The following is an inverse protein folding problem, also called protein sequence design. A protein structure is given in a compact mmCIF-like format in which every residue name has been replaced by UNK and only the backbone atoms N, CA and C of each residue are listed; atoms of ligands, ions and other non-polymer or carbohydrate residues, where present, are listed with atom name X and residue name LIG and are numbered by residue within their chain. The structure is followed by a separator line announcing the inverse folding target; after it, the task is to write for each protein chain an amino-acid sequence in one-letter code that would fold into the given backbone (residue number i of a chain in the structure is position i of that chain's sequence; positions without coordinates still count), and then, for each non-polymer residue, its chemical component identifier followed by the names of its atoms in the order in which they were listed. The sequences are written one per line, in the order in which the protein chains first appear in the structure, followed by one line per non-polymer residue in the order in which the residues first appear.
data_IF_618720290402
#
_entry.id   IF_618720290402
#
_cell.length_a   1.000
_cell.length_b   1.000
_cell.length_c   1.000
_cell.angle_alpha   90.00
_cell.angle_beta   90.00
_cell.angle_gamma   90.00
#
_symmetry.space_group_name_H-M   'P 1'
#
loop_
_entity.id
_entity.type
_entity.pdbx_description
1 polymer ?
#
# COMPACT_ATOMS: atom_id res chain seq x y z
N UNK A 1 3.84 21.07 -3.75
CA UNK A 1 4.99 20.30 -3.94
C UNK A 1 3.96 19.35 -2.93
N UNK A 2 3.80 18.46 -2.50
CA UNK A 2 3.13 17.32 -1.89
C UNK A 2 4.36 16.57 -1.49
N UNK A 3 5.41 16.77 -0.96
CA UNK A 3 6.47 15.59 -0.23
C UNK A 3 5.93 14.49 0.08
N UNK A 4 6.00 13.39 -0.15
CA UNK A 4 5.93 11.99 0.71
C UNK A 4 5.95 11.93 1.68
N UNK A 5 6.94 12.66 2.25
CA UNK A 5 6.94 12.36 3.91
C UNK A 5 6.24 12.86 4.81
N UNK A 6 5.44 13.68 4.22
CA UNK A 6 3.66 14.39 4.78
C UNK A 6 2.56 13.28 4.76
N UNK A 7 2.74 12.12 3.88
CA UNK A 7 1.94 10.85 3.73
C UNK A 7 2.54 9.96 4.22
N UNK A 8 3.59 9.64 5.18
CA UNK A 8 4.14 8.67 5.95
C UNK A 8 3.93 8.58 7.32
N UNK A 9 4.05 7.55 8.05
CA UNK A 9 3.51 7.08 9.42
C UNK A 9 5.35 7.63 10.04
N UNK A 10 5.16 8.45 11.05
CA UNK A 10 6.84 8.62 11.50
C UNK A 10 7.03 7.06 12.19
N UNK A 11 6.04 6.08 12.61
CA UNK A 11 6.58 5.14 13.18
C UNK A 11 7.20 3.93 12.38
N UNK A 12 6.95 3.89 11.26
CA UNK A 12 6.83 2.46 10.49
C UNK A 12 7.20 3.12 9.37
N UNK A 13 7.54 4.25 8.69
CA UNK A 13 7.90 5.14 7.51
C UNK A 13 7.26 4.48 6.03
N UNK A 14 5.98 4.03 6.78
CA UNK A 14 5.15 3.63 5.55
C UNK A 14 4.02 4.63 4.90
N UNK A 15 3.67 4.74 3.97
CA UNK A 15 2.87 5.25 3.32
C UNK A 15 1.22 5.09 3.86
N UNK A 16 0.43 5.98 3.93
CA UNK A 16 -0.89 5.99 4.41
C UNK A 16 -1.84 5.42 3.17
N UNK A 17 -3.03 4.30 4.16
CA UNK A 17 -4.06 3.75 3.07
C UNK A 17 -4.73 3.72 3.92
N UNK A 18 -6.24 3.74 2.65
CA UNK A 18 -7.35 4.01 2.78
C UNK A 18 -7.55 2.29 3.40
N UNK A 19 -7.13 1.68 3.62
CA UNK A 19 -7.84 -0.04 3.83
C UNK A 19 -6.62 -0.36 4.77
N UNK A 20 -5.53 -0.88 4.69
CA UNK A 20 -4.34 -1.24 5.55
C UNK A 20 -3.73 -0.32 6.49
N UNK A 21 -2.92 0.54 6.32
CA UNK A 21 -2.77 1.90 6.83
C UNK A 21 -3.65 3.06 7.27
N UNK A 22 -4.59 3.39 7.64
CA UNK A 22 -5.69 4.25 8.02
C UNK A 22 -5.21 5.17 8.98
N UNK A 23 -4.88 6.72 8.37
CA UNK A 23 -4.13 7.31 9.47
C UNK A 23 -5.69 7.71 10.45
N UNK A 24 -4.89 7.80 11.66
CA UNK A 24 -5.90 7.80 12.84
C UNK A 24 -5.56 8.75 14.04
N UNK A 25 -6.25 9.20 14.55
CA UNK A 25 -5.77 11.02 15.08
C UNK A 25 -5.78 10.26 16.98
N UNK A 26 -4.87 10.59 17.74
CA UNK A 26 -4.84 10.18 18.86
C UNK A 26 -5.49 11.46 19.40
N UNK A 27 -6.35 11.88 21.15
CA UNK A 27 -6.90 12.99 21.70
C UNK A 27 -6.15 13.99 21.51
N UNK A 28 -5.03 13.82 21.34
CA UNK A 28 -4.11 14.94 21.15
C UNK A 28 -3.47 15.45 20.07
N UNK A 29 -4.54 14.94 19.18
CA UNK A 29 -4.28 15.17 17.21
C UNK A 29 -3.25 15.07 16.51
N UNK A 30 -2.12 14.24 17.01
CA UNK A 30 -1.34 13.29 16.17
C UNK A 30 -1.89 12.21 15.76
N UNK A 31 -1.29 12.05 14.41
CA UNK A 31 -1.50 11.19 13.70
C UNK A 31 -0.90 9.78 13.54
N UNK A 32 -1.32 8.76 13.80
CA UNK A 32 -0.47 7.22 13.22
C UNK A 32 -1.40 6.20 12.60
N UNK A 33 -0.39 4.93 11.52
CA UNK A 33 -1.42 4.23 11.13
C UNK A 33 -1.93 3.38 12.16
N UNK A 34 -2.86 3.14 11.72
CA UNK A 34 -4.00 1.86 12.63
C UNK A 34 -3.40 0.85 13.07
N UNK A 35 -2.08 0.04 12.24
CA UNK A 35 -1.43 -1.10 12.96
C UNK A 35 -0.44 -0.35 13.42
N UNK A 36 -0.02 0.72 13.68
CA UNK A 36 1.47 1.13 14.76
C UNK A 36 0.36 1.60 15.96
N UNK A 37 -0.80 1.48 15.77
CA UNK A 37 -1.38 2.03 16.95
C UNK A 37 -1.97 1.14 17.90
N UNK A 38 -2.07 0.02 17.09
CA UNK A 38 -2.25 -1.27 17.38
C UNK A 38 -1.48 -2.23 17.87
N UNK A 39 -0.17 -1.81 17.88
CA UNK A 39 1.28 -2.15 18.26
C UNK A 39 1.58 -1.18 19.47
N UNK A 40 1.49 0.10 19.67
CA UNK A 40 1.15 0.67 20.81
C UNK A 40 0.60 0.99 21.92
N UNK A 41 -0.54 -0.10 21.62
CA UNK A 41 -1.83 0.50 22.65
C UNK A 41 -1.74 -0.98 23.54
N UNK A 42 -2.16 -0.38 24.86
CA UNK A 42 -2.29 -1.21 26.14
C UNK A 42 -3.48 -1.54 26.60
N UNK A 43 -3.84 -2.93 27.02
CA UNK A 43 -5.56 -3.18 27.29
C UNK A 43 -5.36 -3.40 28.87
N UNK A 44 -6.17 -2.71 29.88
CA UNK A 44 -6.64 -2.10 31.12
C UNK A 44 -7.97 -2.93 31.06
N UNK A 45 -8.23 -3.96 31.49
CA UNK A 45 -9.74 -3.95 31.73
C UNK A 45 -10.48 -3.83 30.36
N UNK A 46 -11.42 -2.76 30.89
CA UNK A 46 -12.32 -2.09 29.48
C UNK A 46 -12.12 -1.10 28.54
N UNK A 47 -10.68 -0.41 28.84
CA UNK A 47 -9.94 -0.01 28.39
C UNK A 47 -8.69 0.00 27.68
N UNK A 48 -8.71 0.70 26.17
CA UNK A 48 -7.19 0.62 25.83
C UNK A 48 -6.91 2.13 25.70
N UNK A 49 -5.33 2.01 26.09
CA UNK A 49 -4.44 3.16 26.53
C UNK A 49 -3.96 2.85 25.37
N UNK A 50 -3.32 4.21 24.87
CA UNK A 50 -1.81 4.81 23.82
C UNK A 50 -1.50 5.85 24.43
N UNK A 51 -0.23 5.92 24.49
CA UNK A 51 0.86 6.94 24.45
C UNK A 51 1.00 7.72 23.40
N UNK A 52 1.41 8.82 23.12
CA UNK A 52 1.37 9.36 21.79
C UNK A 52 3.27 9.53 21.78
N UNK A 53 4.25 8.70 21.00
CA UNK A 53 5.48 9.25 20.77
C UNK A 53 6.10 10.32 20.73
N UNK A 54 5.19 11.33 20.09
CA UNK A 54 5.81 12.62 19.99
C UNK A 54 5.33 13.87 21.36
N UNK A 55 4.04 13.57 21.88
CA UNK A 55 3.88 14.68 22.75
C UNK A 55 3.45 13.93 24.65
N UNK A 56 3.87 12.43 24.50
CA UNK A 56 3.26 11.55 25.54
C UNK A 56 1.85 11.17 26.34
N UNK A 57 0.99 12.38 25.77
CA UNK A 57 -0.34 12.66 25.85
C UNK A 57 -0.60 11.27 25.98
N UNK A 58 -1.47 10.93 26.53
CA UNK A 58 -2.68 8.94 26.59
C UNK A 58 -3.90 9.32 25.88
N UNK A 59 -4.12 8.78 25.39
CA UNK A 59 -5.29 8.48 24.64
C UNK A 59 -5.92 7.61 25.57
N UNK A 60 -7.24 7.13 25.96
CA UNK A 60 -8.03 6.17 26.32
C UNK A 60 -9.45 6.02 25.83
N UNK A 61 -9.76 4.90 25.09
CA UNK A 61 -10.85 4.10 24.62
C UNK A 61 -11.36 3.35 25.30
N UNK A 62 -12.69 3.01 25.35
CA UNK A 62 -13.22 2.23 25.72
C UNK A 62 -13.05 0.76 25.19
N UNK A 63 -13.10 -0.60 25.39
CA UNK A 63 -12.74 -1.58 24.73
C UNK A 63 -13.89 -2.53 24.10
N UNK A 64 -15.37 -1.07 24.20
CA UNK A 64 -16.28 -1.73 23.19
C UNK A 64 -16.10 -1.73 22.22
N UNK A 65 -15.48 -0.86 21.44
CA UNK A 65 -14.98 -1.04 19.59
C UNK A 65 -13.21 -1.53 20.02
N UNK A 66 -12.90 -2.17 19.18
CA UNK A 66 -11.67 -2.07 18.40
C UNK A 66 -10.81 -0.73 18.90
N UNK A 67 -9.78 -0.79 19.10
CA UNK A 67 -9.25 0.91 19.62
C UNK A 67 -8.76 1.40 18.15
N UNK A 68 -8.91 1.20 17.36
CA UNK A 68 -8.60 1.68 15.50
C UNK A 68 -9.88 2.54 15.13
N UNK A 69 -11.03 1.63 15.52
CA UNK A 69 -12.67 2.22 15.29
C UNK A 69 -12.94 3.08 16.12
N UNK A 70 -12.47 3.26 17.60
CA UNK A 70 -12.85 4.41 18.20
C UNK A 70 -12.28 5.54 18.35
N UNK A 71 -11.04 5.52 17.28
CA UNK A 71 -10.41 6.62 17.18
C UNK A 71 -10.44 7.41 15.81
N UNK A 72 -10.38 8.81 15.25
CA UNK A 72 -11.10 9.45 14.38
C UNK A 72 -10.03 9.26 13.11
N UNK A 73 -10.22 9.26 11.80
CA UNK A 73 -9.50 8.99 11.29
C UNK A 73 -9.46 10.70 10.39
N UNK A 74 -8.12 11.00 10.01
CA UNK A 74 -7.37 12.09 10.02
C UNK A 74 -7.86 12.35 8.23
N UNK A 75 -8.54 13.35 7.99
CA UNK A 75 -9.29 13.47 7.14
C UNK A 75 -8.99 14.41 6.17
N UNK A 76 -7.48 15.27 6.32
CA UNK A 76 -6.55 15.67 5.74
C UNK A 76 -5.71 14.82 5.13
N UNK A 77 -5.01 14.46 5.85
CA UNK A 77 -4.21 12.85 5.03
C UNK A 77 -5.38 11.99 4.05
N UNK A 78 -6.79 12.05 4.49
CA UNK A 78 -7.28 10.99 3.96
C UNK A 78 -7.51 11.96 2.30
N UNK A 79 -7.62 13.03 2.18
CA UNK A 79 -8.49 13.60 0.96
C UNK A 79 -6.47 14.23 0.07
N UNK A 80 -5.87 13.96 0.75
CA UNK A 80 -4.48 13.95 -0.07
C UNK A 80 -4.03 12.49 -0.55
N UNK A 81 -4.41 11.44 0.13
CA UNK A 81 -4.06 10.20 -0.04
C UNK A 81 -5.19 10.04 -1.97
N UNK A 82 -6.34 10.49 -1.35
CA UNK A 82 -6.87 10.60 -2.74
C UNK A 82 -6.41 11.27 -4.01
N UNK A 83 -5.98 12.61 -3.76
CA UNK A 83 -5.23 12.88 -4.91
C UNK A 83 -3.72 12.38 -5.42
N UNK A 84 -3.19 12.15 -4.69
CA UNK A 84 -1.63 11.48 -5.06
C UNK A 84 -1.95 10.10 -6.06
N UNK A 85 -2.82 9.43 -5.59
CA UNK A 85 -3.43 7.73 -6.11
C UNK A 85 -3.70 8.77 -6.82
N UNK A 86 -4.81 9.39 -7.65
CA UNK A 86 -5.62 9.61 -8.82
C UNK A 86 -4.20 10.17 -9.85
N UNK A 87 -2.89 10.85 -9.34
CA UNK A 87 -1.90 11.35 -10.04
C UNK A 87 -0.94 10.44 -10.30
N UNK A 88 -0.42 9.31 -9.71
CA UNK A 88 -0.09 8.03 -9.81
C UNK A 88 -0.60 7.05 -10.72
N UNK A 89 -2.27 7.05 -10.99
CA UNK A 89 -2.96 6.41 -11.91
C UNK A 89 -3.47 7.05 -12.95
N UNK A 90 -3.31 8.34 -13.19
CA UNK A 90 -3.15 8.95 -14.37
C UNK A 90 -1.35 8.87 -15.25
N UNK A 91 -0.28 8.99 -14.48
CA UNK A 91 0.69 8.54 -15.33
C UNK A 91 1.23 7.15 -15.51
N UNK A 92 0.27 6.14 -14.77
CA UNK A 92 0.71 4.90 -15.14
C UNK A 92 -0.60 4.41 -16.50
N UNK A 93 -1.71 5.26 -16.47
CA UNK A 93 -2.71 5.27 -17.70
C UNK A 93 -1.73 5.76 -19.04
N UNK A 94 -0.90 7.08 -18.72
CA UNK A 94 -0.40 7.77 -19.82
C UNK A 94 1.08 6.86 -20.73
N UNK A 95 2.08 5.98 -19.41
CA UNK A 95 2.84 5.05 -19.68
C UNK A 95 2.65 3.81 -20.56
N UNK A 96 1.38 3.30 -20.01
CA UNK A 96 0.60 2.37 -20.86
C UNK A 96 0.38 2.54 -22.11
N UNK A 97 -0.60 3.91 -22.38
CA UNK A 97 -1.04 4.23 -23.54
C UNK A 97 0.44 4.56 -24.77
N UNK A 98 1.63 4.99 -23.75
CA UNK A 98 2.55 5.46 -24.37
C UNK A 98 3.68 3.76 -25.44
N UNK A 99 3.29 2.79 -24.29
CA UNK A 99 4.00 1.82 -24.46
C UNK A 99 3.22 0.80 -25.97
N UNK A 100 2.01 0.80 -25.73
CA UNK A 100 1.06 0.51 -26.60
C UNK A 100 1.04 1.16 -28.14
N UNK A 101 1.30 2.66 -28.56
CA UNK A 101 1.71 3.27 -29.86
C UNK A 101 3.07 2.83 -29.86
N UNK A 102 4.05 2.48 -29.10
CA UNK A 102 5.26 2.12 -29.63
C UNK A 102 5.42 0.64 -30.33
N UNK A 103 4.42 -0.35 -29.87
CA UNK A 103 4.37 -1.56 -30.20
C UNK A 103 3.72 -1.45 -32.07
N UNK A 104 3.03 -0.61 -32.27
CA UNK A 104 2.18 -0.64 -33.23
C UNK A 104 3.18 0.19 -34.29
N UNK A 105 4.20 0.91 -33.80
CA UNK A 105 5.18 1.26 -35.14
C UNK A 105 6.17 0.41 -34.61
N UNK A 106 5.89 -0.78 -34.86
CA UNK A 106 7.34 -1.81 -35.47
C UNK A 106 6.18 -2.35 -36.85
N UNK A 107 7.00 -2.20 -37.78
CA UNK A 107 6.35 -2.54 -39.37
C UNK A 107 7.21 -4.33 -39.00
N UNK A 108 6.56 -5.19 -38.74
CA UNK A 108 7.46 -6.35 -40.00
C UNK A 108 5.63 -6.88 -40.71
N UNK A 109 6.00 -6.09 -41.80
CA UNK A 109 5.61 -7.14 -43.15
C UNK A 109 6.73 -8.01 -43.23
N UNK A 110 6.76 -8.82 -42.90
CA UNK A 110 7.36 -10.15 -44.54
C UNK A 110 6.29 -11.23 -44.33
N UNK A 111 5.05 -11.29 -45.07
CA UNK A 111 4.54 -12.28 -46.20
C UNK A 111 5.46 -13.43 -46.24
N UNK A 112 5.60 -14.59 -46.20
CA UNK A 112 5.55 -15.74 -47.00
C UNK A 112 5.77 -16.83 -46.06
N UNK A 113 4.82 -18.08 -46.21
CA UNK A 113 4.61 -19.34 -45.99
C UNK A 113 3.67 -19.98 -45.38
N UNK A 114 2.77 -20.32 -45.66
CA UNK A 114 2.13 -21.60 -45.44
C UNK A 114 2.61 -22.85 -45.22
N UNK A 115 3.00 -23.70 -44.13
CA UNK A 115 2.55 -24.79 -44.32
C UNK A 115 2.60 -25.71 -42.54
N UNK A 116 1.45 -26.29 -42.64
CA UNK A 116 1.01 -27.69 -42.09
C UNK A 116 2.29 -27.86 -40.89
N UNK A 117 1.84 -28.22 -39.88
CA UNK A 117 1.73 -29.36 -38.81
C UNK A 117 3.10 -29.82 -38.32
N UNK A 118 2.55 -29.55 -37.08
CA UNK A 118 2.69 -30.61 -35.55
C UNK A 118 2.75 -30.22 -34.30
N UNK A 119 1.49 -30.14 -33.41
CA UNK A 119 1.35 -30.29 -32.48
C UNK A 119 2.26 -30.68 -31.50
N UNK A 120 3.26 -30.53 -30.79
CA UNK A 120 4.18 -31.39 -29.80
C UNK A 120 3.82 -30.69 -28.49
N UNK A 121 1.98 -31.46 -27.49
CA UNK A 121 2.67 -31.58 -26.09
C UNK A 121 3.35 -31.44 -25.31
N UNK A 122 2.58 -30.64 -24.20
CA UNK A 122 3.02 -29.87 -23.02
C UNK A 122 4.44 -31.04 -22.19
N UNK A 123 4.90 -30.06 -21.37
CA UNK A 123 5.18 -30.63 -19.99
C UNK A 123 6.97 -30.28 -19.64
N UNK A 124 7.15 -29.37 -18.57
CA UNK A 124 7.91 -29.74 -17.47
C UNK A 124 8.40 -28.13 -16.64
N UNK A 125 7.56 -28.79 -15.61
CA UNK A 125 7.78 -28.45 -14.40
C UNK A 125 7.42 -29.10 -13.37
N UNK A 126 7.64 -29.42 -12.26
CA UNK A 126 9.18 -28.77 -11.63
C UNK A 126 9.85 -29.91 -11.12
N UNK A 127 11.02 -29.62 -10.25
CA UNK A 127 11.52 -29.92 -9.27
C UNK A 127 13.04 -29.09 -8.61
N UNK A 128 12.74 -28.59 -7.63
CA UNK A 128 13.78 -28.73 -6.37
C UNK A 128 15.25 -29.41 -6.72
N UNK A 129 16.31 -28.49 -6.02
CA UNK A 129 17.28 -29.04 -4.65
C UNK A 129 18.57 -27.88 -4.78
N UNK A 130 18.61 -27.05 -3.55
CA UNK A 130 19.50 -26.44 -2.72
C UNK A 130 20.78 -26.82 -2.64
N UNK A 131 21.83 -26.06 -3.15
CA UNK A 131 23.05 -26.25 -3.33
C UNK A 131 23.58 -24.73 -2.07
N UNK A 132 24.34 -25.00 -1.41
CA UNK A 132 25.04 -23.89 -0.11
C UNK A 132 26.09 -23.69 -0.78
N UNK A 133 26.86 -22.68 -0.31
CA UNK A 133 28.39 -21.87 0.27
C UNK A 133 28.85 -20.80 -0.04
N UNK A 134 28.85 -19.63 0.31
CA UNK A 134 29.72 -19.01 0.43
C UNK A 134 29.54 -18.00 1.70
#
# INVERSE_FOLDING_TARGET
MVTCEELECVICCYEYSRTGRVPRLLHCNHTFCAPCLKKLCRHHGNLYTVSCPLCRWVTCVEANLSLCGALWVDTYIWDRIIEHNREHDLLEKLETKQAQLIQSTLPCSRRTGFMSGLQRLFSCVPLHQHVESC
#
